data_IF_689607903352
#
_entry.id   IF_689607903352
#
_cell.length_a   1.000
_cell.length_b   1.000
_cell.length_c   1.000
_cell.angle_alpha   90.00
_cell.angle_beta   90.00
_cell.angle_gamma   90.00
#
_symmetry.space_group_name_H-M   'P 1'
#
loop_
_entity.id
_entity.type
_entity.pdbx_description
1 polymer ?
#
# COMPACT_ATOMS: atom_id res chain seq x y z
N UNK A 1 1.33 -6.22 -20.83
CA UNK A 1 1.90 -6.09 -21.86
C UNK A 1 3.53 -5.95 -21.52
N UNK A 2 4.41 -6.55 -21.59
CA UNK A 2 5.97 -6.32 -21.33
C UNK A 2 6.72 -6.29 -22.59
N UNK A 3 7.49 -5.50 -23.19
CA UNK A 3 8.01 -5.18 -23.98
C UNK A 3 9.54 -5.60 -23.60
N UNK A 4 10.43 -6.26 -24.57
CA UNK A 4 12.06 -6.29 -24.39
C UNK A 4 12.49 -5.41 -25.41
N UNK A 5 12.92 -4.29 -24.65
CA UNK A 5 14.19 -3.56 -24.72
C UNK A 5 15.46 -3.92 -24.58
N UNK A 6 16.30 -3.11 -25.13
CA UNK A 6 17.89 -3.76 -24.91
C UNK A 6 18.08 -3.44 -23.30
N UNK A 7 17.42 -2.52 -22.85
CA UNK A 7 17.38 -1.96 -21.28
C UNK A 7 17.18 -3.05 -20.53
N UNK A 8 16.16 -4.35 -20.76
CA UNK A 8 15.57 -5.39 -19.94
C UNK A 8 13.66 -5.38 -20.24
N UNK A 9 12.80 -5.60 -18.73
CA UNK A 9 11.72 -5.65 -19.06
C UNK A 9 11.11 -4.25 -18.56
N UNK A 10 10.52 -3.73 -19.77
CA UNK A 10 9.60 -2.37 -19.12
C UNK A 10 7.92 -2.78 -19.44
N UNK A 11 7.37 -2.67 -17.93
CA UNK A 11 6.40 -3.40 -18.14
C UNK A 11 5.21 -1.47 -18.27
N UNK A 12 4.26 -1.26 -18.64
CA UNK A 12 3.30 -0.72 -18.56
C UNK A 12 2.43 -0.75 -17.09
N UNK A 13 2.90 0.82 -17.03
CA UNK A 13 1.76 1.00 -15.46
C UNK A 13 0.73 1.11 -15.77
N UNK A 14 -0.32 0.82 -15.43
CA UNK A 14 -2.08 1.37 -15.15
C UNK A 14 -2.02 2.17 -14.10
N UNK A 15 -2.52 3.38 -14.98
CA UNK A 15 -2.87 4.68 -14.06
C UNK A 15 -4.15 4.41 -13.58
N UNK A 16 -5.11 4.12 -14.09
CA UNK A 16 -6.69 3.87 -13.84
C UNK A 16 -7.16 2.33 -14.38
N UNK A 17 -7.84 1.93 -13.66
CA UNK A 17 -8.85 0.49 -13.82
C UNK A 17 -9.95 0.18 -13.57
N UNK A 18 -10.94 0.03 -13.86
CA UNK A 18 -12.13 -0.18 -13.89
C UNK A 18 -12.57 -0.35 -12.35
N UNK A 19 -11.63 -1.82 -11.38
CA UNK A 19 -11.96 -2.18 -10.53
C UNK A 19 -11.75 -1.10 -9.44
N UNK A 20 -10.48 0.07 -9.99
CA UNK A 20 -10.75 1.40 -9.05
C UNK A 20 -12.08 2.02 -8.55
N UNK A 21 -12.59 2.04 -9.93
CA UNK A 21 -13.95 2.99 -9.90
C UNK A 21 -14.96 2.58 -9.04
N UNK A 22 -14.96 0.71 -9.50
CA UNK A 22 -15.80 0.22 -8.54
C UNK A 22 -15.36 0.31 -7.47
N UNK A 23 -14.29 -0.03 -6.85
CA UNK A 23 -14.06 0.47 -4.86
C UNK A 23 -14.34 1.93 -4.55
N UNK A 24 -14.00 2.85 -5.46
CA UNK A 24 -13.98 3.94 -5.13
C UNK A 24 -15.68 4.28 -4.64
N UNK A 25 -16.55 3.75 -5.67
CA UNK A 25 -17.62 4.28 -5.69
C UNK A 25 -18.53 3.40 -4.11
N UNK A 26 -18.23 1.86 -4.36
CA UNK A 26 -17.87 1.28 -2.99
C UNK A 26 -17.78 1.75 -1.30
N UNK A 27 -16.74 2.38 -1.27
CA UNK A 27 -16.28 2.96 -0.35
C UNK A 27 -17.31 4.36 -0.30
N UNK A 28 -16.88 4.85 -0.98
CA UNK A 28 -18.31 6.30 -0.90
C UNK A 28 -19.98 6.28 -0.15
N UNK A 29 -20.33 4.89 -1.36
CA UNK A 29 -21.74 3.97 -0.62
C UNK A 29 -21.52 3.86 0.98
N UNK A 30 -20.74 2.66 0.98
CA UNK A 30 -20.29 2.71 2.76
C UNK A 30 -20.60 3.85 3.61
N UNK A 31 -19.48 4.95 3.19
CA UNK A 31 -19.47 6.06 3.79
C UNK A 31 -20.69 7.18 4.25
N UNK A 32 -21.45 6.81 3.19
CA UNK A 32 -23.27 7.34 3.00
C UNK A 32 -23.58 6.45 3.49
N UNK A 33 -23.44 5.36 4.47
CA UNK A 33 -24.51 4.28 5.09
C UNK A 33 -25.21 3.43 4.04
N UNK A 34 -24.87 3.79 3.09
CA UNK A 34 -25.61 2.77 1.69
C UNK A 34 -25.04 1.11 1.80
N UNK A 35 -25.22 0.73 2.51
CA UNK A 35 -24.48 -0.73 2.82
C UNK A 35 -24.75 -1.56 1.33
N UNK A 36 -26.07 -1.81 1.04
CA UNK A 36 -26.34 -2.76 0.16
C UNK A 36 -25.95 -2.58 -0.78
N UNK A 37 -26.35 -0.58 -1.02
CA UNK A 37 -25.85 -0.54 -2.94
C UNK A 37 -24.08 -0.73 -2.64
N UNK A 38 -23.30 -0.50 -1.44
CA UNK A 38 -22.13 -1.25 -1.38
C UNK A 38 -21.56 -2.23 -1.82
N UNK A 39 -22.08 -3.04 -1.39
CA UNK A 39 -22.50 -4.29 -1.22
C UNK A 39 -22.70 -5.17 -2.42
N UNK A 40 -23.49 -4.50 -3.31
CA UNK A 40 -23.71 -5.07 -4.83
C UNK A 40 -22.57 -4.34 -5.98
N UNK A 41 -22.01 -3.41 -5.18
CA UNK A 41 -20.44 -3.01 -5.76
C UNK A 41 -19.60 -4.05 -6.13
N UNK A 42 -19.29 -4.48 -4.53
CA UNK A 42 -18.28 -5.51 -4.16
C UNK A 42 -18.49 -6.81 -4.38
N UNK A 43 -19.81 -7.44 -4.50
CA UNK A 43 -20.00 -8.52 -5.54
C UNK A 43 -20.09 -8.49 -6.92
N UNK A 44 -20.01 -6.87 -7.94
CA UNK A 44 -19.54 -6.99 -9.38
C UNK A 44 -18.28 -7.72 -9.21
N UNK A 45 -17.48 -6.91 -8.29
CA UNK A 45 -15.98 -6.91 -8.73
C UNK A 45 -15.64 -8.61 -8.39
N UNK A 46 -16.21 -8.75 -6.85
CA UNK A 46 -15.71 -10.23 -6.33
C UNK A 46 -15.85 -11.09 -7.42
N UNK A 47 -17.43 -11.30 -7.78
CA UNK A 47 -17.97 -12.18 -9.12
C UNK A 47 -16.88 -12.52 -9.95
N UNK A 48 -15.89 -11.74 -10.43
CA UNK A 48 -14.64 -11.54 -11.59
C UNK A 48 -13.22 -12.35 -11.09
N UNK A 49 -13.60 -12.68 -9.92
CA UNK A 49 -12.10 -13.00 -9.03
C UNK A 49 -12.49 -14.27 -8.58
N UNK A 50 -13.88 -14.90 -8.23
CA UNK A 50 -13.99 -15.51 -7.50
C UNK A 50 -15.13 -16.58 -8.04
N UNK A 51 -15.20 -18.08 -8.13
CA UNK A 51 -16.11 -18.93 -8.65
C UNK A 51 -16.68 -20.29 -7.31
N UNK A 52 -18.14 -20.41 -7.53
CA UNK A 52 -18.19 -21.11 -7.03
C UNK A 52 -18.43 -20.91 -5.52
N UNK A 53 -18.19 -21.62 -4.53
CA UNK A 53 -18.15 -21.49 -3.45
C UNK A 53 -17.31 -20.74 -2.81
N UNK A 54 -15.86 -20.19 -3.60
CA UNK A 54 -14.96 -19.28 -3.31
C UNK A 54 -15.85 -17.85 -3.35
N UNK A 55 -16.86 -17.48 -3.65
CA UNK A 55 -17.72 -16.37 -3.81
C UNK A 55 -18.49 -16.06 -2.84
N UNK A 56 -18.15 -16.05 -1.61
CA UNK A 56 -18.84 -15.84 -0.34
C UNK A 56 -19.60 -14.40 -0.15
N UNK A 57 -20.94 -14.10 0.29
CA UNK A 57 -21.28 -13.12 0.60
C UNK A 57 -20.69 -12.47 1.42
N UNK A 58 -20.83 -11.10 0.99
CA UNK A 58 -20.21 -10.03 2.41
C UNK A 58 -21.04 -9.76 3.35
N UNK A 59 -20.79 -9.85 4.64
CA UNK A 59 -21.77 -10.35 5.94
C UNK A 59 -21.53 -9.51 6.88
N UNK A 60 -20.52 -9.16 6.68
CA UNK A 60 -20.13 -7.57 7.38
C UNK A 60 -21.12 -6.29 7.87
N UNK A 61 -21.25 -5.64 8.67
CA UNK A 61 -22.05 -4.04 8.69
C UNK A 61 -21.28 -3.15 9.81
N UNK A 62 -22.00 -2.26 9.44
CA UNK A 62 -21.12 -1.15 10.13
C UNK A 62 -19.90 -0.55 10.26
N UNK A 63 -19.06 -0.18 10.88
CA UNK A 63 -17.68 -0.05 10.99
C UNK A 63 -17.13 -1.39 10.35
N UNK A 64 -17.20 -2.60 10.69
CA UNK A 64 -16.51 -3.78 10.51
C UNK A 64 -16.52 -3.38 8.86
N UNK A 65 -17.59 -3.20 8.13
CA UNK A 65 -18.01 -3.34 6.77
C UNK A 65 -16.87 -1.66 6.21
N UNK A 66 -16.99 -0.97 6.72
CA UNK A 66 -15.95 0.00 6.52
C UNK A 66 -14.52 -0.73 6.49
N UNK A 67 -14.10 -1.53 7.22
CA UNK A 67 -13.03 -2.05 7.10
C UNK A 67 -13.05 -3.10 6.36
N UNK A 68 -14.17 -3.77 5.77
CA UNK A 68 -13.99 -4.87 5.13
C UNK A 68 -13.70 -4.01 3.53
N UNK A 69 -14.44 -2.90 3.27
CA UNK A 69 -14.23 -2.30 1.89
C UNK A 69 -12.93 -1.50 1.39
N UNK A 70 -12.17 -1.21 2.68
CA UNK A 70 -10.93 -0.63 3.15
C UNK A 70 -9.73 -1.92 2.35
N UNK A 71 -10.06 -3.36 3.05
CA UNK A 71 -9.35 -4.31 3.01
C UNK A 71 -9.38 -4.94 1.33
N UNK A 72 -10.90 -4.79 1.22
CA UNK A 72 -10.73 -5.45 -0.47
C UNK A 72 -10.33 -4.37 -1.52
N UNK A 73 -10.20 -3.02 -1.25
CA UNK A 73 -9.22 -1.87 -1.78
C UNK A 73 -8.13 -2.75 -1.83
N UNK A 74 -7.30 -2.99 -0.74
CA UNK A 74 -5.70 -2.88 -0.39
C UNK A 74 -5.19 -4.17 -0.99
N UNK A 75 -6.20 -5.45 -1.27
CA UNK A 75 -5.74 -6.66 -1.90
C UNK A 75 -6.09 -6.67 -3.31
N UNK A 76 -6.94 -5.58 -4.22
CA UNK A 76 -7.28 -5.56 -5.69
C UNK A 76 -6.38 -4.58 -5.94
N UNK A 77 -6.03 -3.99 -4.95
CA UNK A 77 -5.13 -2.95 -5.99
C UNK A 77 -3.42 -2.79 -5.32
N UNK A 78 -3.11 -3.87 -5.16
CA UNK A 78 -1.96 -4.43 -4.21
C UNK A 78 -0.90 -3.87 -5.27
N UNK A 79 0.27 -3.52 -5.03
CA UNK A 79 1.67 -2.94 -5.98
C UNK A 79 1.27 -1.75 -6.64
N UNK A 80 -0.14 -1.44 -6.95
CA UNK A 80 -0.53 -0.25 -7.98
C UNK A 80 -0.26 1.37 -7.19
N UNK A 81 0.82 1.28 -6.20
CA UNK A 81 0.70 2.37 -5.46
C UNK A 81 -0.25 3.16 -4.95
N UNK A 82 -1.63 2.43 -3.97
CA UNK A 82 -2.56 3.66 -4.30
C UNK A 82 -2.45 3.21 -2.06
N UNK A 83 -1.80 1.95 -1.94
CA UNK A 83 -1.60 2.27 0.01
C UNK A 83 -1.65 3.31 0.18
N UNK A 84 -0.19 3.93 0.23
CA UNK A 84 0.13 5.27 0.67
C UNK A 84 -1.08 6.54 1.09
N UNK A 85 -1.66 6.62 -0.67
CA UNK A 85 -2.53 7.72 -0.29
C UNK A 85 -3.67 7.09 0.39
N UNK A 86 -3.96 5.73 0.61
CA UNK A 86 -5.41 5.56 1.21
C UNK A 86 -5.14 5.72 2.92
N UNK A 87 -3.69 5.32 3.14
CA UNK A 87 -3.67 5.63 4.26
C UNK A 87 -3.72 6.82 5.00
N UNK A 88 -3.23 8.16 4.21
CA UNK A 88 -3.56 9.23 4.54
C UNK A 88 -4.77 9.86 4.83
N UNK A 89 -5.44 9.31 3.54
CA UNK A 89 -6.73 10.06 3.49
C UNK A 89 -7.85 9.52 5.10
N UNK A 90 -7.25 7.97 5.25
CA UNK A 90 -8.12 7.45 6.08
C UNK A 90 -7.46 7.82 7.12
N UNK A 91 -6.65 8.22 7.56
CA UNK A 91 -6.52 9.26 8.80
C UNK A 91 -6.76 10.15 9.12
N UNK A 92 -7.29 11.18 8.08
CA UNK A 92 -7.80 12.41 8.17
C UNK A 92 -9.53 12.17 8.15
N UNK A 93 -9.86 10.85 7.83
CA UNK A 93 -11.28 10.97 7.95
C UNK A 93 -12.18 11.20 9.28
N UNK A 94 -13.45 12.16 8.44
CA UNK A 94 -14.08 12.76 9.98
C UNK A 94 -14.66 11.60 10.61
N UNK A 95 -15.43 11.14 9.82
CA UNK A 95 -16.15 9.37 10.07
C UNK A 95 -15.80 8.64 10.47
N UNK A 96 -14.70 7.85 10.14
CA UNK A 96 -14.26 6.56 10.23
C UNK A 96 -12.76 6.82 9.76
N UNK A 97 -12.00 7.32 10.84
CA UNK A 97 -10.30 7.61 10.88
C UNK A 97 -10.00 6.37 11.42
N UNK A 98 -9.07 6.00 11.08
CA UNK A 98 -8.22 5.12 10.54
C UNK A 98 -6.51 5.13 10.74
N UNK A 99 -5.66 4.46 11.61
CA UNK A 99 -4.39 4.97 11.11
C UNK A 99 -4.10 3.49 11.91
N UNK A 100 -2.76 3.44 10.87
CA UNK A 100 -2.23 1.90 11.36
C UNK A 100 -0.27 2.00 11.53
N UNK A 101 0.43 1.57 12.40
CA UNK A 101 1.65 1.39 12.41
C UNK A 101 1.59 0.04 11.63
N UNK A 102 3.06 0.37 10.84
CA UNK A 102 3.59 -0.98 9.89
C UNK A 102 5.23 -1.23 10.39
N UNK A 103 5.03 -2.25 10.46
CA UNK A 103 6.45 -2.54 10.77
C UNK A 103 6.65 -3.52 9.94
N UNK A 104 7.85 -3.43 9.16
CA UNK A 104 8.53 -4.51 8.18
C UNK A 104 10.07 -5.08 8.52
N UNK A 105 9.68 -6.72 9.10
CA UNK A 105 11.11 -7.17 9.27
C UNK A 105 12.13 -7.15 7.79
N UNK A 106 13.73 -6.53 8.83
CA UNK A 106 14.49 -6.51 7.53
C UNK A 106 15.74 -7.43 8.17
N UNK A 107 15.82 -8.46 6.95
CA UNK A 107 16.66 -9.43 6.49
C UNK A 107 17.60 -9.03 5.95
N UNK A 108 19.44 -8.46 6.17
CA UNK A 108 19.94 -8.65 5.38
C UNK A 108 20.89 -10.24 5.14
N UNK A 109 20.95 -10.58 3.86
CA UNK A 109 21.70 -11.63 2.85
C UNK A 109 22.93 -11.43 3.73
N UNK A 110 23.55 -12.68 4.71
CA UNK A 110 24.89 -12.89 5.21
C UNK A 110 25.45 -13.77 3.98
N UNK A 111 26.50 -12.97 3.34
CA UNK A 111 27.60 -12.94 2.66
C UNK A 111 28.28 -14.02 2.96
N UNK A 112 28.32 -15.59 3.75
CA UNK A 112 29.36 -16.02 4.10
C UNK A 112 30.21 -16.05 3.02
N UNK A 113 31.31 -16.36 3.12
CA UNK A 113 32.36 -16.31 2.42
C UNK A 113 32.83 -17.29 1.18
N UNK A 114 31.69 -17.44 0.38
CA UNK A 114 31.53 -18.70 -0.59
C UNK A 114 31.01 -17.44 -1.64
N UNK A 115 31.40 -17.70 -2.54
CA UNK A 115 30.91 -16.39 -3.83
C UNK A 115 30.37 -17.28 -4.61
N UNK A 116 29.57 -18.25 -4.67
CA UNK A 116 28.72 -18.80 -5.82
C UNK A 116 27.35 -19.01 -5.87
N UNK A 117 26.49 -18.88 -6.59
CA UNK A 117 25.16 -18.48 -7.54
C UNK A 117 25.14 -20.25 -7.06
N UNK A 118 23.97 -20.13 -5.88
CA UNK A 118 23.49 -22.03 -5.77
C UNK A 118 24.41 -22.52 -3.88
N UNK A 119 25.56 -21.37 -3.21
CA UNK A 119 25.63 -21.57 -2.10
C UNK A 119 24.49 -21.79 -0.91
N UNK A 120 23.93 -22.90 -0.69
CA UNK A 120 23.16 -22.86 0.63
C UNK A 120 23.01 -22.38 1.90
N UNK A 121 24.54 -21.99 1.90
CA UNK A 121 25.20 -21.09 3.02
C UNK A 121 24.73 -19.58 2.51
N UNK A 122 23.57 -18.85 1.48
CA UNK A 122 22.94 -17.83 1.70
C UNK A 122 21.73 -17.69 2.49
N UNK A 123 22.37 -17.47 3.74
CA UNK A 123 20.82 -17.57 4.56
C UNK A 123 21.16 -15.71 5.20
N UNK A 124 19.48 -15.94 5.07
CA UNK A 124 19.04 -13.93 5.36
C UNK A 124 18.85 -14.12 7.03
N UNK A 125 19.68 -13.43 7.82
CA UNK A 125 19.84 -12.88 8.93
C UNK A 125 18.94 -11.80 9.10
N UNK A 126 18.00 -11.86 9.80
CA UNK A 126 17.12 -10.81 10.50
C UNK A 126 17.87 -9.54 11.40
N UNK A 127 18.06 -8.47 11.00
CA UNK A 127 18.61 -7.52 11.61
C UNK A 127 17.58 -6.51 11.86
N UNK A 128 17.08 -6.48 12.01
CA UNK A 128 15.73 -5.97 12.80
C UNK A 128 14.33 -5.41 12.02
N UNK A 129 13.50 -4.35 12.62
CA UNK A 129 12.44 -3.80 12.09
C UNK A 129 12.40 -2.55 11.11
N UNK A 130 11.94 -2.39 9.79
CA UNK A 130 11.53 -1.21 9.84
C UNK A 130 9.95 -0.72 9.90
N UNK A 131 10.14 0.56 10.79
CA UNK A 131 9.11 1.13 11.54
C UNK A 131 8.52 2.39 10.32
N UNK A 132 7.21 2.32 10.19
CA UNK A 132 6.23 3.31 9.96
C UNK A 132 5.30 3.86 10.84
N UNK A 133 5.52 5.02 12.03
CA UNK A 133 4.92 5.01 12.93
C UNK A 133 3.26 6.01 12.10
N UNK A 134 2.44 5.58 13.19
CA UNK A 134 1.05 6.30 12.78
C UNK A 134 1.10 7.82 12.25
N UNK A 135 -0.03 7.73 11.01
CA UNK A 135 0.17 8.84 10.28
C UNK A 135 0.10 10.37 11.66
N UNK A 136 0.03 10.25 12.81
CA UNK A 136 -0.23 11.77 13.31
C UNK A 136 0.86 11.53 14.14
N UNK A 137 2.16 10.76 14.09
CA UNK A 137 2.90 10.56 15.20
C UNK A 137 4.36 11.01 14.37
N UNK A 138 4.61 10.67 13.37
CA UNK A 138 5.33 11.54 12.39
C UNK A 138 5.62 11.58 11.69
N UNK A 139 6.50 12.62 10.36
CA UNK A 139 6.68 13.16 9.64
C UNK A 139 6.90 12.48 8.15
N UNK A 140 7.08 11.07 8.44
CA UNK A 140 7.15 10.16 7.32
C UNK A 140 5.85 9.70 6.72
N UNK A 141 5.31 10.44 6.98
CA UNK A 141 3.54 10.13 5.93
C UNK A 141 4.05 11.44 4.95
N UNK A 142 4.97 12.73 4.89
CA UNK A 142 5.61 13.61 4.24
C UNK A 142 6.40 12.84 3.45
N UNK A 143 6.35 12.95 1.98
CA UNK A 143 7.78 12.90 1.13
C UNK A 143 8.86 13.67 1.38
N UNK A 144 10.14 12.95 0.95
CA UNK A 144 11.27 14.32 0.77
C UNK A 144 11.44 15.17 -0.24
N UNK A 145 11.51 16.24 -0.23
CA UNK A 145 11.78 16.77 -1.58
C UNK A 145 12.74 15.94 -2.61
N UNK A 146 12.48 15.82 -3.80
CA UNK A 146 13.54 15.21 -4.71
C UNK A 146 15.07 16.03 -4.26
N UNK A 147 16.27 15.23 -4.32
CA UNK A 147 17.76 15.90 -4.26
C UNK A 147 17.62 17.36 -5.28
N UNK A 148 17.59 17.22 -6.69
CA UNK A 148 17.75 17.76 -7.28
C UNK A 148 16.76 19.08 -7.50
N UNK A 149 15.59 19.31 -7.05
CA UNK A 149 14.48 20.13 -6.60
C UNK A 149 15.34 20.88 -5.60
N UNK A 150 15.97 20.16 -4.72
CA UNK A 150 16.77 21.35 -3.49
C UNK A 150 18.02 21.76 -3.83
N UNK A 151 18.93 20.82 -5.06
CA UNK A 151 19.84 21.34 -5.88
C UNK A 151 19.48 22.60 -6.83
N UNK A 152 18.33 23.06 -7.42
CA UNK A 152 17.93 23.83 -8.63
C UNK A 152 17.89 25.03 -7.51
N UNK A 153 16.82 25.04 -6.43
CA UNK A 153 15.71 25.93 -6.35
C UNK A 153 16.47 27.25 -5.31
N UNK A 154 18.12 27.70 -5.58
CA UNK A 154 18.75 28.57 -4.90
C UNK A 154 18.21 28.74 -3.64
N UNK A 155 17.95 27.21 -2.63
CA UNK A 155 18.21 27.73 -1.11
C UNK A 155 16.58 28.33 -0.38
N UNK A 156 16.25 28.33 -1.73
CA UNK A 156 14.23 28.60 -1.34
C UNK A 156 13.28 27.41 -0.85
N UNK A 157 13.36 26.18 -0.96
CA UNK A 157 13.00 24.77 -0.43
C UNK A 157 13.98 24.71 0.85
N UNK A 158 13.06 24.25 1.82
CA UNK A 158 13.44 23.50 2.44
C UNK A 158 12.91 22.02 2.91
N UNK A 159 14.37 21.08 3.12
CA UNK A 159 13.69 20.23 3.54
C UNK A 159 12.55 19.24 4.23
N UNK A 160 12.19 18.22 4.08
CA UNK A 160 11.02 18.19 5.25
C UNK A 160 11.93 17.28 6.08
N UNK A 161 11.70 17.25 7.08
CA UNK A 161 12.18 16.57 8.33
C UNK A 161 11.33 15.65 8.30
N UNK A 162 12.59 14.52 8.24
CA UNK A 162 11.99 13.10 8.89
C UNK A 162 13.12 12.48 10.02
N UNK A 163 12.33 11.50 10.39
CA UNK A 163 13.20 10.64 10.89
C UNK A 163 14.13 9.66 10.52
N UNK A 164 14.91 9.46 10.56
CA UNK A 164 16.03 8.06 9.94
C UNK A 164 14.87 6.75 10.43
N UNK A 165 14.59 5.92 9.29
CA UNK A 165 13.78 4.56 9.71
C UNK A 165 14.94 3.89 10.26
N UNK A 166 15.15 4.10 11.62
CA UNK A 166 16.03 3.05 12.51
C UNK A 166 15.67 1.43 12.25
N UNK A 167 16.13 0.67 11.93
CA UNK A 167 16.07 -0.50 12.66
C UNK A 167 16.13 -0.91 14.06
N UNK A 168 14.87 -0.58 14.79
CA UNK A 168 14.58 -1.26 16.11
C UNK A 168 14.82 -2.62 15.92
N UNK A 169 15.43 -2.82 16.82
CA UNK A 169 16.13 -4.38 16.89
C UNK A 169 15.26 -4.79 18.26
#
# INVERSE_FOLDING_TARGET
>A
LKDKNKDGYVSDMFLLRYPEVILNKAEALAMLGRENDSKACLQELRSNRFKGADLQSVVETGDDYITFVRDERRRELCFEGHRWFDLRRYAVSTTHPFTKEIIHPHYDRWAGSGSGVGDERNEYQFTGNYRLKKYNEETAYVLPIPEYAMTYNNGALVQNEREDRKINN
#
